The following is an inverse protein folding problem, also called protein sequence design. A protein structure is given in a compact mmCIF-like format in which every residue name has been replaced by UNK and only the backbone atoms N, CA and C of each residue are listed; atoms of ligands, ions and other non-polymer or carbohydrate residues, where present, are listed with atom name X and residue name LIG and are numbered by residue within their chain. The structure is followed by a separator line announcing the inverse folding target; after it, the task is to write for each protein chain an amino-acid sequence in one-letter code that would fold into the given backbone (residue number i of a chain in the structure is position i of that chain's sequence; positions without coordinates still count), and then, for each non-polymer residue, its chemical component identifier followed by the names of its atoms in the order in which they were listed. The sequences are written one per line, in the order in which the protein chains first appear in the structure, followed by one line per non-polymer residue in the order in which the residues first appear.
data_IF_741736832756
#
_entry.id   IF_741736832756
#
_cell.length_a   1.000
_cell.length_b   1.000
_cell.length_c   1.000
_cell.angle_alpha   90.00
_cell.angle_beta   90.00
_cell.angle_gamma   90.00
#
_symmetry.space_group_name_H-M   'P 1'
#
loop_
_entity.id
_entity.type
_entity.pdbx_description
1 polymer ?
#
# COMPACT_ATOMS: atom_id res chain seq x y z
N UNK A 1 17.60 3.78 3.36
CA UNK A 1 18.84 2.69 3.11
C UNK A 1 18.24 1.61 2.54
N UNK A 2 17.58 1.25 1.12
CA UNK A 2 16.71 0.42 0.61
C UNK A 2 17.52 -0.49 -0.37
N UNK A 3 17.29 -2.01 -0.22
CA UNK A 3 17.40 -3.38 -0.87
C UNK A 3 16.60 -3.03 -1.86
N UNK A 4 16.84 -3.48 -2.92
CA UNK A 4 16.13 -3.95 -4.10
C UNK A 4 16.60 -4.49 -4.83
N UNK A 5 15.91 -5.96 -6.06
CA UNK A 5 16.61 -6.66 -6.95
C UNK A 5 17.07 -6.16 -8.01
N UNK A 6 16.83 -4.69 -8.25
CA UNK A 6 18.07 -4.08 -9.09
C UNK A 6 19.41 -3.27 -8.57
N UNK A 7 19.53 -3.53 -7.27
CA UNK A 7 20.40 -2.91 -6.78
C UNK A 7 20.18 -2.33 -5.17
N UNK A 8 21.35 -1.60 -4.29
CA UNK A 8 21.43 -1.22 -3.71
C UNK A 8 21.21 0.61 -3.58
N UNK A 9 20.20 1.03 -3.29
CA UNK A 9 19.93 3.11 -3.24
C UNK A 9 20.53 3.43 -1.99
N UNK A 10 21.19 4.29 -2.17
CA UNK A 10 21.70 4.67 -1.13
C UNK A 10 21.05 6.75 -1.13
N UNK A 11 20.12 6.77 -0.74
CA UNK A 11 20.16 8.13 -0.89
C UNK A 11 20.86 9.20 0.35
N UNK A 12 21.81 9.66 0.14
CA UNK A 12 23.01 10.75 1.01
C UNK A 12 22.42 11.51 0.58
N UNK A 13 21.74 12.44 1.55
CA UNK A 13 21.78 14.14 1.21
C UNK A 13 22.99 14.33 1.61
N UNK A 14 23.00 16.11 1.34
CA UNK A 14 24.14 16.52 1.83
C UNK A 14 24.95 16.71 2.91
N UNK A 15 26.20 16.89 3.14
CA UNK A 15 27.02 16.31 4.26
C UNK A 15 26.63 17.49 5.34
N UNK A 16 25.72 18.32 4.95
CA UNK A 16 25.33 19.54 6.20
C UNK A 16 23.76 18.94 6.59
N UNK A 17 23.30 18.07 6.18
CA UNK A 17 22.09 17.50 6.45
C UNK A 17 21.82 16.36 7.28
N UNK A 18 23.01 15.60 7.53
CA UNK A 18 23.34 14.64 8.31
C UNK A 18 23.82 14.96 9.67
N UNK A 19 24.06 16.37 9.86
CA UNK A 19 24.24 16.89 11.27
C UNK A 19 23.21 17.52 12.01
N UNK A 20 21.88 18.16 11.37
CA UNK A 20 20.98 18.90 11.10
C UNK A 20 19.99 18.70 11.44
N UNK A 21 19.60 17.30 10.40
CA UNK A 21 18.26 17.42 9.61
C UNK A 21 17.95 18.05 8.30
N UNK A 22 17.08 17.71 7.47
CA UNK A 22 16.27 18.40 6.88
C UNK A 22 15.20 17.55 5.89
N UNK A 23 14.44 18.61 5.13
CA UNK A 23 13.24 18.33 4.60
C UNK A 23 13.49 18.30 3.14
N UNK A 24 13.14 17.62 2.22
CA UNK A 24 13.05 17.30 0.79
C UNK A 24 11.37 17.66 0.51
N UNK A 25 11.41 18.27 -0.60
CA UNK A 25 10.17 18.29 -1.08
C UNK A 25 10.05 17.89 -3.15
N UNK A 26 9.49 16.88 -3.00
CA UNK A 26 8.77 16.67 -5.29
C UNK A 26 7.64 16.37 -5.34
N UNK A 27 7.13 16.47 -6.32
CA UNK A 27 6.19 15.99 -7.28
C UNK A 27 5.97 14.47 -7.19
N UNK A 28 4.85 13.80 -6.38
CA UNK A 28 5.37 12.90 -6.57
C UNK A 28 4.84 11.91 -7.99
N UNK A 29 5.12 10.45 -8.54
CA UNK A 29 5.11 10.36 -9.43
C UNK A 29 3.85 10.07 -10.09
N UNK A 30 3.48 10.62 -11.54
CA UNK A 30 2.00 10.06 -11.37
C UNK A 30 1.34 11.53 -11.07
N UNK A 31 1.49 12.19 -10.72
CA UNK A 31 1.18 13.35 -10.45
C UNK A 31 0.97 14.52 -11.23
N UNK A 32 0.55 15.33 -12.08
CA UNK A 32 0.83 16.30 -13.08
C UNK A 32 1.06 17.62 -11.55
N UNK A 33 1.97 18.66 -12.27
CA UNK A 33 2.78 20.00 -11.81
C UNK A 33 1.06 20.71 -11.60
N UNK A 34 1.14 21.25 -9.94
CA UNK A 34 -0.50 21.87 -9.86
C UNK A 34 0.02 23.22 -9.83
N UNK A 35 -0.70 24.03 -9.75
CA UNK A 35 -0.81 25.31 -9.52
C UNK A 35 -0.24 26.19 -8.23
N UNK A 36 0.57 27.33 -8.29
CA UNK A 36 1.82 27.54 -7.06
C UNK A 36 0.74 27.95 -6.21
N UNK A 37 1.22 27.55 -4.68
CA UNK A 37 -0.06 27.91 -3.98
C UNK A 37 0.17 28.98 -2.99
N UNK A 38 -1.02 29.71 -2.42
CA UNK A 38 -0.79 30.60 -1.46
C UNK A 38 0.72 30.43 -0.24
N UNK A 39 0.80 32.11 0.18
CA UNK A 39 1.80 31.81 1.35
C UNK A 39 1.00 31.31 2.52
N UNK A 40 2.11 30.73 2.94
CA UNK A 40 1.63 29.88 4.49
C UNK A 40 0.26 28.57 4.25
N UNK A 41 0.69 28.26 3.35
CA UNK A 41 0.12 26.52 2.76
C UNK A 41 0.71 25.91 4.11
N UNK A 42 -0.24 25.16 4.76
CA UNK A 42 0.22 24.01 5.47
C UNK A 42 0.48 22.89 4.71
N UNK A 43 1.54 21.93 4.91
CA UNK A 43 2.09 20.39 4.11
C UNK A 43 2.23 19.32 5.42
N UNK A 44 1.74 18.08 5.05
CA UNK A 44 1.73 17.02 6.24
C UNK A 44 3.50 16.81 5.51
N UNK A 45 4.49 16.62 6.88
CA UNK A 45 5.79 16.03 6.34
C UNK A 45 5.63 14.35 7.09
N UNK A 46 5.73 13.67 5.88
CA UNK A 46 5.93 11.89 5.92
C UNK A 46 7.72 12.00 6.44
N UNK A 47 7.33 10.69 6.92
CA UNK A 47 8.53 10.58 7.98
C UNK A 47 9.68 10.05 6.54
N UNK A 48 9.14 9.48 5.37
CA UNK A 48 10.23 8.65 4.40
C UNK A 48 9.22 9.02 2.71
N UNK A 49 9.71 8.56 2.17
CA UNK A 49 9.53 8.72 0.24
C UNK A 49 7.92 7.53 0.09
N UNK A 50 8.14 6.42 0.22
CA UNK A 50 7.12 5.59 0.52
C UNK A 50 6.06 5.60 1.08
N UNK A 51 6.25 6.40 2.72
CA UNK A 51 4.86 7.27 3.30
C UNK A 51 3.75 7.90 1.99
N UNK A 52 4.52 9.04 1.07
CA UNK A 52 4.15 9.69 0.28
C UNK A 52 3.52 9.20 -0.24
N UNK A 53 3.90 7.74 -1.51
CA UNK A 53 3.19 7.16 -2.59
C UNK A 53 1.75 6.53 -2.07
N UNK A 54 1.85 5.80 -0.52
CA UNK A 54 0.84 5.61 -0.35
C UNK A 54 -0.13 6.47 0.47
N UNK A 55 -0.12 7.53 0.52
CA UNK A 55 -0.89 8.83 0.54
C UNK A 55 -1.23 9.26 -0.41
N UNK A 56 -1.23 9.05 -1.67
CA UNK A 56 -0.97 9.91 -2.92
C UNK A 56 -2.68 9.74 -3.65
N UNK A 57 -2.78 8.15 -2.90
CA UNK A 57 -3.93 7.55 -3.38
C UNK A 57 -4.84 7.57 -2.50
N UNK A 58 -5.75 8.36 -2.47
CA UNK A 58 -6.26 8.84 -1.75
C UNK A 58 -7.79 8.25 -1.29
N UNK A 59 -8.81 7.60 -2.90
CA UNK A 59 -9.42 6.57 -2.88
C UNK A 59 -8.82 4.82 -2.80
N UNK A 60 -9.31 4.51 -2.10
CA UNK A 60 -9.28 3.01 -1.81
C UNK A 60 -10.56 2.29 -1.39
N UNK A 61 -10.58 1.12 -1.62
CA UNK A 61 -11.89 0.18 -1.55
C UNK A 61 -11.35 -0.72 -0.71
N UNK A 62 -11.76 -0.78 1.12
CA UNK A 62 -11.05 -1.69 1.90
C UNK A 62 -12.13 -2.86 1.78
N UNK A 63 -11.17 -4.27 1.96
CA UNK A 63 -11.66 -5.44 1.87
C UNK A 63 -10.68 -6.36 3.19
N UNK A 64 -11.36 -7.16 3.74
CA UNK A 64 -10.82 -7.54 4.73
C UNK A 64 -10.86 -8.96 4.38
N UNK A 65 -9.24 -9.77 4.57
CA UNK A 65 -8.86 -11.28 3.93
C UNK A 65 -8.98 -11.67 5.59
N UNK A 66 -8.89 -13.14 5.38
CA UNK A 66 -9.08 -13.91 6.74
C UNK A 66 -8.33 -15.08 6.08
N UNK A 67 -7.15 -15.20 6.84
CA UNK A 67 -5.73 -16.03 6.60
C UNK A 67 -5.77 -17.27 7.53
N UNK A 68 -5.88 -18.23 7.04
CA UNK A 68 -5.79 -19.52 7.90
C UNK A 68 -4.43 -19.58 7.95
N UNK A 69 -3.25 -19.72 6.96
CA UNK A 69 -1.46 -19.60 7.45
C UNK A 69 -1.15 -18.33 8.42
N UNK A 70 -0.27 -18.57 8.97
CA UNK A 70 0.77 -17.68 9.43
C UNK A 70 0.90 -16.09 8.77
N UNK A 71 0.52 -14.83 9.21
CA UNK A 71 1.23 -14.02 8.70
C UNK A 71 2.11 -13.61 8.92
N UNK A 72 3.22 -14.18 9.35
CA UNK A 72 4.24 -13.39 10.25
C UNK A 72 5.11 -12.66 8.79
N UNK A 73 5.92 -11.78 9.67
CA UNK A 73 6.56 -10.68 8.15
C UNK A 73 5.66 -10.07 7.54
N UNK A 74 4.20 -10.01 7.62
CA UNK A 74 3.11 -9.37 6.95
C UNK A 74 2.89 -7.96 7.84
N UNK A 75 3.16 -7.14 7.10
CA UNK A 75 3.43 -5.30 7.60
C UNK A 75 2.44 -4.58 7.01
N UNK A 76 1.85 -3.52 7.61
CA UNK A 76 0.98 -2.40 6.71
C UNK A 76 1.91 -1.89 5.73
N UNK A 77 1.48 -1.61 4.70
CA UNK A 77 2.29 -1.04 3.49
C UNK A 77 2.70 -1.87 2.71
N UNK A 78 2.61 -3.37 3.13
CA UNK A 78 3.14 -4.02 2.22
C UNK A 78 2.22 -4.06 0.89
N UNK A 79 2.87 -4.47 -0.82
CA UNK A 79 2.26 -4.22 -1.68
C UNK A 79 1.10 -5.73 -1.92
N UNK A 80 -0.24 -5.11 -2.22
CA UNK A 80 -1.30 -6.77 -2.43
C UNK A 80 -0.96 -6.46 -3.97
N UNK A 81 -1.01 -7.65 -4.55
CA UNK A 81 -0.31 -7.66 -5.81
C UNK A 81 -1.58 -8.54 -6.67
N UNK A 82 -1.79 -8.19 -8.10
CA UNK A 82 -2.46 -9.33 -8.89
C UNK A 82 -1.70 -9.49 -10.05
N UNK A 83 -1.65 -11.02 -10.44
CA UNK A 83 -0.65 -11.31 -11.48
C UNK A 83 0.73 -10.52 -11.85
N UNK A 84 1.49 -9.87 -10.97
CA UNK A 84 2.46 -9.16 -10.64
C UNK A 84 2.41 -7.59 -10.45
N UNK A 85 1.16 -7.28 -10.73
CA UNK A 85 1.08 -5.62 -10.56
C UNK A 85 0.27 -5.23 -9.55
N UNK A 86 0.61 -4.32 -8.78
CA UNK A 86 0.81 -3.61 -7.53
C UNK A 86 -0.67 -2.86 -7.55
N UNK A 87 -1.78 -3.69 -6.75
CA UNK A 87 -3.19 -3.02 -6.86
C UNK A 87 -3.18 -2.32 -5.29
N UNK A 88 -3.02 -2.13 -4.82
CA UNK A 88 -2.95 -1.40 -3.52
C UNK A 88 -1.93 -2.02 -2.02
N UNK A 89 -2.22 -1.81 -1.16
CA UNK A 89 -1.51 -2.02 0.05
C UNK A 89 -2.48 -2.61 1.08
N UNK A 90 -1.70 -3.40 2.16
CA UNK A 90 -2.00 -3.63 3.02
C UNK A 90 -1.88 -2.52 4.03
N UNK A 91 -3.40 -2.67 4.73
CA UNK A 91 -4.38 -1.09 5.59
C UNK A 91 -3.73 -2.00 7.30
N UNK A 92 -3.97 -2.85 7.72
CA UNK A 92 -4.21 -3.46 9.27
C UNK A 92 -3.37 -5.01 9.21
N UNK A 93 -2.55 -5.58 10.12
CA UNK A 93 -2.51 -6.73 10.54
C UNK A 93 -2.01 -6.78 11.78
N UNK A 94 -3.00 -7.41 12.55
CA UNK A 94 -4.18 -8.18 12.59
C UNK A 94 -5.10 -6.76 12.41
N UNK A 95 -6.52 -7.20 11.53
CA UNK A 95 -7.64 -5.92 11.47
C UNK A 95 -8.62 -6.68 12.85
N UNK A 96 -8.83 -5.72 13.87
CA UNK A 96 -9.91 -6.18 14.84
C UNK A 96 -11.23 -5.89 14.38
N UNK A 97 -11.98 -6.82 14.11
CA UNK A 97 -13.71 -6.93 13.83
C UNK A 97 -14.15 -6.68 14.92
N UNK A 98 -14.95 -5.61 15.42
CA UNK A 98 -16.11 -5.53 16.74
C UNK A 98 -16.71 -6.53 16.55
N UNK A 99 -16.86 -7.23 17.41
CA UNK A 99 -18.49 -8.14 17.65
C UNK A 99 -17.89 -9.75 16.90
N UNK A 100 -16.64 -9.88 16.04
CA UNK A 100 -16.37 -11.28 15.73
C UNK A 100 -15.81 -11.97 16.16
N UNK A 101 -16.81 -13.07 16.69
CA UNK A 101 -16.29 -14.28 17.67
C UNK A 101 -15.60 -14.96 16.84
N UNK A 102 -14.71 -15.55 16.68
CA UNK A 102 -13.79 -16.46 16.64
C UNK A 102 -13.40 -17.90 17.73
N UNK A 103 -13.72 -18.67 17.24
CA UNK A 103 -13.51 -20.08 18.14
C UNK A 103 -12.17 -20.67 18.29
N UNK A 104 -11.14 -20.69 18.83
CA UNK A 104 -9.83 -20.75 18.90
C UNK A 104 -9.47 -22.38 18.45
N UNK A 105 -10.66 -22.81 18.81
CA UNK A 105 -10.39 -24.58 18.26
C UNK A 105 -11.69 -24.74 17.38
N UNK A 106 -11.81 -24.09 16.76
CA UNK A 106 -12.42 -24.17 15.67
C UNK A 106 -11.60 -23.32 14.22
N UNK A 107 -11.39 -23.24 12.78
CA UNK A 107 -10.99 -22.63 11.44
C UNK A 107 -10.91 -21.00 11.92
N UNK A 108 -9.87 -20.98 12.69
CA UNK A 108 -9.39 -19.47 13.22
C UNK A 108 -8.44 -19.13 11.86
N UNK A 109 -9.13 -17.87 11.80
CA UNK A 109 -8.67 -16.97 10.42
C UNK A 109 -8.11 -15.95 10.85
N UNK A 110 -7.00 -15.53 10.74
CA UNK A 110 -6.52 -14.36 10.83
C UNK A 110 -7.13 -12.99 9.79
N UNK A 111 -8.35 -12.29 10.54
CA UNK A 111 -8.15 -11.01 9.19
C UNK A 111 -7.21 -10.01 9.18
N UNK A 112 -7.10 -9.33 8.27
CA UNK A 112 -6.49 -8.45 7.20
C UNK A 112 -7.26 -7.38 6.59
N UNK A 113 -6.89 -6.04 7.19
CA UNK A 113 -7.16 -4.88 6.28
C UNK A 113 -6.51 -4.35 5.21
N UNK A 114 -6.80 -5.01 3.73
CA UNK A 114 -6.29 -4.58 2.35
C UNK A 114 -7.16 -3.46 2.08
N UNK A 115 -6.28 -2.49 1.10
CA UNK A 115 -6.88 -1.84 0.59
C UNK A 115 -6.25 -1.47 -1.04
N UNK A 116 -7.16 -1.28 -1.83
CA UNK A 116 -6.95 -1.54 -3.27
C UNK A 116 -7.70 -0.29 -3.60
N UNK A 117 -6.29 0.62 -4.48
CA UNK A 117 -6.21 1.51 -4.77
C UNK A 117 -6.34 1.74 -6.53
N UNK A 118 -7.99 2.02 -6.80
CA UNK A 118 -8.23 1.94 -8.60
C UNK A 118 -7.65 2.39 -9.30
N UNK A 119 -7.48 3.75 -9.06
CA UNK A 119 -6.45 4.63 -9.87
C UNK A 119 -4.96 4.13 -10.39
N UNK A 120 -4.30 3.26 -9.34
CA UNK A 120 -3.20 2.71 -9.92
C UNK A 120 -3.02 2.35 -10.96
N UNK A 121 -4.15 1.17 -11.18
CA UNK A 121 -4.41 0.42 -12.46
C UNK A 121 -4.84 1.25 -13.66
N UNK A 122 -5.60 2.20 -13.10
CA UNK A 122 -5.79 3.25 -14.49
C UNK A 122 -4.46 4.36 -14.52
N UNK A 123 -3.53 4.40 -14.02
CA UNK A 123 -2.24 5.21 -14.79
C UNK A 123 -1.27 4.35 -15.08
N UNK A 124 -1.58 2.95 -14.67
CA UNK A 124 -0.46 1.82 -15.25
C UNK A 124 -0.96 1.30 -16.58
N UNK A 125 -2.11 1.21 -16.91
CA UNK A 125 -3.12 0.16 -17.90
C UNK A 125 -3.71 0.73 -18.69
N UNK A 126 -4.33 2.03 -18.33
CA UNK A 126 -5.28 2.77 -19.04
C UNK A 126 -6.77 1.95 -18.68
N UNK A 127 -7.18 1.67 -18.20
CA UNK A 127 -7.91 1.01 -17.56
C UNK A 127 -9.31 1.34 -17.21
N UNK A 128 -10.65 0.23 -17.55
CA UNK A 128 -11.68 0.73 -17.31
C UNK A 128 -12.06 1.12 -15.76
N UNK A 129 -12.54 2.08 -15.63
CA UNK A 129 -13.25 2.69 -14.33
C UNK A 129 -13.93 1.93 -13.28
N UNK A 130 -14.49 0.84 -14.06
CA UNK A 130 -15.15 -0.02 -13.36
C UNK A 130 -14.59 -1.40 -12.50
N UNK A 131 -13.20 -1.20 -12.50
CA UNK A 131 -12.23 -2.33 -11.29
C UNK A 131 -13.04 -2.74 -10.13
N UNK A 132 -13.64 -2.31 -9.41
CA UNK A 132 -14.80 -3.00 -8.49
C UNK A 132 -15.59 -3.98 -9.01
N UNK A 133 -16.44 -3.68 -10.26
CA UNK A 133 -17.05 -5.00 -10.98
C UNK A 133 -15.90 -6.50 -10.82
N UNK A 134 -14.94 -5.58 -11.63
CA UNK A 134 -13.97 -7.13 -12.13
C UNK A 134 -13.52 -7.44 -11.00
N UNK A 135 -13.25 -7.17 -9.94
CA UNK A 135 -12.33 -7.83 -8.37
C UNK A 135 -13.76 -8.70 -8.09
N UNK A 136 -15.09 -7.78 -7.62
CA UNK A 136 -16.40 -8.87 -7.11
C UNK A 136 -16.32 -10.18 -8.15
N UNK A 137 -16.20 -9.88 -9.25
CA UNK A 137 -17.00 -11.29 -10.37
C UNK A 137 -15.56 -12.07 -9.82
N UNK A 138 -14.18 -11.71 -10.10
CA UNK A 138 -12.85 -12.22 -9.66
C UNK A 138 -13.51 -13.49 -8.29
N UNK A 139 -13.52 -12.66 -6.99
CA UNK A 139 -14.21 -12.66 -5.93
C UNK A 139 -15.41 -14.16 -6.48
N UNK A 140 -16.28 -13.86 -6.52
CA UNK A 140 -17.25 -14.45 -6.41
C UNK A 140 -17.07 -15.82 -7.69
N UNK A 141 -15.76 -15.73 -8.72
CA UNK A 141 -15.55 -16.97 -9.32
C UNK A 141 -14.65 -17.54 -8.48
N UNK A 142 -14.12 -17.55 -7.23
CA UNK A 142 -13.19 -18.21 -6.06
C UNK A 142 -12.06 -17.94 -6.40
N UNK A 143 -11.69 -16.43 -6.37
CA UNK A 143 -10.17 -16.06 -6.30
C UNK A 143 -9.93 -16.45 -5.13
N UNK A 144 -8.38 -16.79 -4.91
CA UNK A 144 -7.67 -17.46 -3.82
C UNK A 144 -6.56 -16.43 -3.80
N UNK A 145 -6.49 -15.58 -2.34
CA UNK A 145 -5.62 -14.97 -1.78
C UNK A 145 -4.14 -15.46 -0.96
N UNK A 146 -2.90 -15.11 -1.50
CA UNK A 146 -2.13 -16.19 -1.20
C UNK A 146 -0.87 -14.90 -0.53
N UNK A 147 -0.06 -15.43 1.03
CA UNK A 147 1.20 -14.64 1.00
C UNK A 147 2.11 -14.96 0.38
N UNK A 148 2.80 -14.19 -0.30
CA UNK A 148 4.18 -14.52 -0.87
C UNK A 148 5.14 -13.80 -0.05
N UNK A 149 6.67 -14.50 -0.09
CA UNK A 149 7.54 -13.55 0.54
C UNK A 149 8.30 -13.23 0.03
N UNK A 150 8.58 -12.12 -0.01
CA UNK A 150 9.75 -11.31 -0.59
C UNK A 150 11.08 -12.11 -0.34
N UNK A 151 11.47 -12.50 -1.98
CA UNK A 151 12.59 -13.68 -1.48
C UNK A 151 13.62 -12.84 -2.57
N UNK A 152 15.18 -12.47 -1.93
CA UNK A 152 15.67 -11.65 -1.77
C UNK A 152 17.26 -12.31 -3.20
#
# INVERSE_FOLDING_TARGET
MDLTAAGMRVEMGSLSTLFGGGVSFDIPEGLPLGEPVANKTEYHLFDDQRSIQDSVFTQHIDYVMFFKDSIRGLQPGAPVEFRGIRLGTVGKVPFFIPGLKQNINDDYRIPVEVRIEPERLINQLGADPDIRKHIDDLMNRGCAVRLKPETW
#
